data_IF_729532503281
#
_entry.id   IF_729532503281
#
_cell.length_a   1.000
_cell.length_b   1.000
_cell.length_c   1.000
_cell.angle_alpha   90.00
_cell.angle_beta   90.00
_cell.angle_gamma   90.00
#
_symmetry.space_group_name_H-M   'P 1'
#
loop_
_entity.id
_entity.type
_entity.pdbx_description
1 polymer ?
#
# COMPACT_ATOMS: atom_id res chain seq x y z
N UNK A 1 8.64 5.13 15.89
CA UNK A 1 8.46 4.23 14.43
C UNK A 1 7.18 3.87 14.48
N UNK A 2 6.29 3.85 13.32
CA UNK A 2 4.93 3.43 13.39
C UNK A 2 4.39 2.57 14.19
N UNK A 3 3.20 2.42 14.15
CA UNK A 3 2.75 1.52 15.25
C UNK A 3 1.95 0.29 14.71
N UNK A 4 1.78 0.24 13.54
CA UNK A 4 0.85 -0.39 12.27
C UNK A 4 1.35 0.04 11.16
N UNK A 5 1.31 -1.54 10.15
CA UNK A 5 1.57 -1.37 9.57
C UNK A 5 0.45 -2.74 8.21
N UNK A 6 -0.61 -1.92 7.36
CA UNK A 6 -1.71 -2.98 6.98
C UNK A 6 -1.77 -2.45 5.44
N UNK A 7 -2.17 -3.78 4.41
CA UNK A 7 -2.15 -3.75 3.01
C UNK A 7 -3.54 -4.04 2.94
N UNK A 8 -4.30 -2.88 2.32
CA UNK A 8 -6.07 -3.65 2.39
C UNK A 8 -6.07 -3.34 0.80
N UNK A 9 -7.39 -3.86 0.40
CA UNK A 9 -7.55 -4.11 -1.05
C UNK A 9 -7.54 -6.02 -1.22
N UNK A 10 -7.36 -6.26 -0.22
CA UNK A 10 -7.45 -8.18 -0.40
C UNK A 10 -7.58 -8.74 1.34
N UNK A 11 -7.79 -9.81 1.50
CA UNK A 11 -7.94 -10.76 2.30
C UNK A 11 -6.51 -10.96 2.66
N UNK A 12 -6.45 -11.05 4.14
CA UNK A 12 -4.92 -11.10 4.52
C UNK A 12 -4.84 -12.49 4.54
N UNK A 13 -3.36 -12.85 3.60
CA UNK A 13 -3.15 -14.41 3.67
C UNK A 13 -4.03 -15.58 2.76
N UNK A 14 -4.50 -14.40 2.04
CA UNK A 14 -5.44 -14.97 0.73
C UNK A 14 -5.11 -14.61 -0.70
N UNK A 15 -5.49 -15.86 -1.27
CA UNK A 15 -4.32 -15.49 -2.82
C UNK A 15 -5.38 -14.44 -3.74
N UNK A 16 -4.91 -13.22 -4.52
CA UNK A 16 -5.88 -12.36 -4.90
C UNK A 16 -5.85 -13.07 -6.48
N UNK A 17 -7.07 -13.01 -7.33
CA UNK A 17 -6.93 -13.76 -8.56
C UNK A 17 -7.63 -12.05 -9.21
N UNK A 18 -7.31 -11.43 -10.20
CA UNK A 18 -7.64 -10.43 -11.11
C UNK A 18 -7.31 -10.92 -12.56
N UNK A 19 -8.14 -10.84 -13.53
CA UNK A 19 -8.81 -10.90 -14.55
C UNK A 19 -8.11 -9.95 -15.90
N UNK A 20 -7.84 -10.30 -16.58
CA UNK A 20 -7.85 -9.40 -17.88
C UNK A 20 -8.88 -7.87 -18.11
N UNK A 21 -8.77 -7.04 -18.11
CA UNK A 21 -9.71 -5.89 -18.42
C UNK A 21 -10.29 -5.24 -16.48
N UNK A 22 -9.61 -6.19 -15.62
CA UNK A 22 -10.26 -5.62 -14.13
C UNK A 22 -8.69 -5.09 -13.47
N UNK A 23 -9.28 -4.14 -12.51
CA UNK A 23 -8.49 -3.15 -11.40
C UNK A 23 -7.96 -3.71 -10.60
N UNK A 24 -6.83 -4.38 -9.50
CA UNK A 24 -6.79 -3.93 -8.35
C UNK A 24 -6.06 -3.13 -7.32
N UNK A 25 -6.78 -2.55 -6.93
CA UNK A 25 -6.35 -1.39 -5.99
C UNK A 25 -5.85 -2.20 -4.40
N UNK A 26 -4.22 -1.44 -4.39
CA UNK A 26 -4.33 -2.42 -2.81
C UNK A 26 -3.97 -0.71 -1.99
N UNK A 27 -4.55 -0.95 -0.96
CA UNK A 27 -3.69 0.80 -0.16
C UNK A 27 -2.48 -0.09 1.24
N UNK A 28 -1.80 1.35 0.84
CA UNK A 28 -0.87 0.42 2.54
C UNK A 28 -1.29 1.59 3.72
N UNK A 29 -1.59 0.83 4.60
CA UNK A 29 -1.96 2.58 5.88
C UNK A 29 -0.68 2.21 6.98
N UNK A 30 -0.35 3.03 6.96
CA UNK A 30 0.79 3.11 7.74
C UNK A 30 0.32 4.13 9.17
N UNK A 31 0.32 3.59 10.44
CA UNK A 31 0.03 4.96 11.99
C UNK A 31 1.16 4.97 12.58
N UNK A 32 0.62 6.12 13.05
CA UNK A 32 1.51 7.03 13.97
C UNK A 32 3.24 6.88 13.26
N UNK A 33 3.49 7.07 12.46
CA UNK A 33 4.79 7.32 11.91
C UNK A 33 5.56 8.90 12.07
N UNK A 34 6.56 8.99 12.64
CA UNK A 34 7.23 10.28 13.11
C UNK A 34 8.54 10.00 12.90
N UNK A 35 8.81 10.63 12.10
CA UNK A 35 8.30 11.51 11.22
C UNK A 35 7.87 10.70 10.17
N UNK A 36 7.12 11.26 8.92
CA UNK A 36 6.03 10.27 7.93
C UNK A 36 6.96 9.76 7.05
N UNK A 37 6.52 8.07 7.26
CA UNK A 37 7.15 6.96 6.89
C UNK A 37 6.82 7.04 4.91
N UNK A 38 8.39 7.06 4.74
CA UNK A 38 8.32 6.55 2.84
C UNK A 38 7.99 4.71 2.76
N UNK A 39 6.78 5.00 1.90
CA UNK A 39 5.73 3.61 1.92
C UNK A 39 6.74 3.23 0.11
N UNK A 40 7.28 1.63 0.50
CA UNK A 40 8.03 1.42 -0.85
C UNK A 40 7.23 0.24 -1.49
N UNK A 41 6.74 0.02 -2.50
CA UNK A 41 5.89 -1.20 -3.00
C UNK A 41 6.76 -2.16 -3.54
N UNK A 42 6.76 -3.40 -3.68
CA UNK A 42 7.90 -4.46 -4.28
C UNK A 42 6.72 -5.31 -4.90
N UNK A 43 7.03 -5.74 -5.93
CA UNK A 43 6.50 -7.10 -6.58
C UNK A 43 7.61 -8.20 -6.76
N UNK A 44 7.69 -9.22 -5.43
CA UNK A 44 8.38 -10.46 -5.34
C UNK A 44 9.60 -9.59 -4.93
N UNK A 45 10.82 -9.25 -5.74
CA UNK A 45 12.20 -8.99 -5.48
C UNK A 45 12.22 -7.47 -5.98
N UNK A 46 11.53 -7.06 -6.84
CA UNK A 46 11.83 -5.82 -8.01
C UNK A 46 10.51 -4.53 -6.61
N UNK A 47 11.01 -3.55 -7.12
CA UNK A 47 10.48 -2.33 -6.56
C UNK A 47 9.47 -2.14 -7.46
N UNK A 48 8.23 -2.03 -7.02
CA UNK A 48 7.40 -1.38 -8.14
C UNK A 48 7.44 -0.06 -7.85
N UNK A 49 8.20 0.65 -9.19
CA UNK A 49 7.82 2.16 -9.21
C UNK A 49 6.74 2.68 -10.35
N UNK A 50 5.24 2.70 -9.59
CA UNK A 50 4.58 2.91 -10.11
C UNK A 50 4.62 4.18 -10.67
N UNK A 51 4.70 4.30 -12.31
CA UNK A 51 4.37 5.45 -13.14
C UNK A 51 3.64 6.77 -13.29
N UNK A 52 3.92 7.50 -11.91
CA UNK A 52 2.82 8.82 -11.36
C UNK A 52 1.47 8.10 -11.17
N UNK A 53 1.36 7.75 -9.74
CA UNK A 53 -0.12 7.93 -9.31
C UNK A 53 -0.05 7.92 -7.70
N UNK A 54 0.82 7.96 -6.70
CA UNK A 54 0.94 7.89 -5.66
C UNK A 54 -0.16 8.67 -4.77
N UNK A 55 -1.51 9.11 -4.99
CA UNK A 55 -2.19 10.21 -4.09
C UNK A 55 -1.30 9.50 -2.61
N UNK A 56 -0.56 10.12 -2.08
CA UNK A 56 -0.27 9.80 -0.52
C UNK A 56 -2.00 10.65 0.11
N UNK A 57 -2.67 10.26 0.61
CA UNK A 57 -4.06 10.40 0.84
C UNK A 57 -3.18 10.39 2.42
N UNK A 58 -2.71 11.86 2.67
CA UNK A 58 -2.31 12.38 4.19
C UNK A 58 -3.44 12.44 5.06
N UNK A 59 -3.74 11.03 5.63
CA UNK A 59 -4.89 11.18 6.59
C UNK A 59 -4.39 11.61 7.85
N UNK A 60 -4.31 12.42 7.90
CA UNK A 60 -3.94 13.28 9.49
C UNK A 60 -5.44 12.26 10.46
N UNK A 61 -4.37 11.29 10.85
CA UNK A 61 -5.63 10.86 12.14
C UNK A 61 -5.15 11.52 13.02
N UNK A 62 -5.66 12.16 13.93
CA UNK A 62 -5.22 13.00 15.15
C UNK A 62 -5.79 12.10 16.16
#
# INVERSE_FOLDING_TARGET
PPSSIEIQGHNRNAKVEVREGQDLTLTCVVSNAKPVAQIVWYRGKTEYKSGKHFADHRSNVS
#
